data_IF_012584937239
#
_entry.id   IF_012584937239
#
_cell.length_a   1.000
_cell.length_b   1.000
_cell.length_c   1.000
_cell.angle_alpha   90.00
_cell.angle_beta   90.00
_cell.angle_gamma   90.00
#
_symmetry.space_group_name_H-M   'P 1'
#
loop_
_entity.id
_entity.type
_entity.pdbx_description
1 polymer ?
#
# COMPACT_ATOMS: atom_id res chain seq x y z
N UNK A 1 -24.20 4.17 -6.49
CA UNK A 1 -23.87 3.85 -7.94
C UNK A 1 -24.27 2.16 -7.88
N UNK A 2 -25.06 2.13 -8.35
CA UNK A 2 -26.37 0.96 -8.70
C UNK A 2 -24.76 -0.45 -9.23
N UNK A 3 -25.22 -1.84 -9.20
CA UNK A 3 -24.47 -3.12 -9.40
C UNK A 3 -24.17 -2.72 -11.12
N UNK A 4 -23.45 -2.97 -12.17
CA UNK A 4 -23.18 -2.78 -13.06
C UNK A 4 -24.73 -3.43 -13.95
N UNK A 5 -25.39 -2.60 -14.75
CA UNK A 5 -26.03 -3.54 -15.44
C UNK A 5 -25.85 -4.47 -16.63
N UNK A 6 -24.81 -4.64 -17.24
CA UNK A 6 -24.16 -5.13 -18.12
C UNK A 6 -23.87 -6.85 -17.30
N UNK A 7 -24.28 -7.64 -16.81
CA UNK A 7 -24.61 -8.40 -16.34
C UNK A 7 -23.20 -9.50 -16.12
N UNK A 8 -22.15 -8.10 -15.87
CA UNK A 8 -20.66 -8.67 -15.52
C UNK A 8 -20.25 -8.82 -14.01
N UNK A 9 -20.65 -10.15 -13.33
CA UNK A 9 -20.52 -10.02 -12.00
C UNK A 9 -19.28 -11.29 -11.26
N UNK A 10 -19.05 -10.98 -10.56
CA UNK A 10 -17.44 -11.21 -9.71
C UNK A 10 -16.59 -10.89 -10.30
N UNK A 11 -15.32 -11.40 -9.86
CA UNK A 11 -13.94 -10.68 -10.38
C UNK A 11 -13.83 -10.58 -11.62
N UNK A 12 -13.45 -9.43 -12.14
CA UNK A 12 -13.03 -8.71 -13.97
C UNK A 12 -11.50 -9.58 -13.87
N UNK A 13 -10.96 -10.28 -14.76
CA UNK A 13 -10.06 -10.60 -15.53
C UNK A 13 -10.04 -9.93 -16.84
N UNK A 14 -9.08 -9.43 -17.11
CA UNK A 14 -8.54 -8.52 -18.52
C UNK A 14 -8.08 -9.25 -19.51
N UNK A 15 -8.45 -8.70 -20.60
CA UNK A 15 -7.90 -9.84 -21.70
C UNK A 15 -7.13 -8.84 -22.75
N UNK A 16 -5.96 -8.28 -23.06
CA UNK A 16 -4.83 -7.70 -23.26
C UNK A 16 -4.45 -7.21 -22.59
N UNK A 17 -2.82 -6.53 -23.03
CA UNK A 17 -1.96 -5.47 -22.50
C UNK A 17 -2.85 -4.22 -22.10
N UNK A 18 -2.65 -3.54 -20.91
CA UNK A 18 -2.86 -2.46 -20.90
C UNK A 18 -1.60 -1.12 -21.53
N UNK A 19 -2.20 -0.04 -22.08
CA UNK A 19 -1.59 0.72 -23.06
C UNK A 19 -1.22 1.94 -22.21
N UNK A 20 0.09 2.48 -22.49
CA UNK A 20 0.18 3.56 -21.73
C UNK A 20 -0.55 4.58 -21.45
N UNK A 21 -1.02 5.05 -23.01
CA UNK A 21 -2.54 5.86 -23.34
C UNK A 21 -3.86 5.50 -22.68
N UNK A 22 -4.18 4.18 -22.05
CA UNK A 22 -5.49 4.04 -21.78
C UNK A 22 -5.06 4.41 -19.59
N UNK A 23 -3.62 4.63 -19.97
CA UNK A 23 -3.18 5.28 -18.52
C UNK A 23 -3.38 6.44 -18.11
N UNK A 24 -3.52 7.87 -19.55
CA UNK A 24 -3.61 8.99 -19.14
C UNK A 24 -4.64 9.41 -18.93
N UNK A 25 -4.74 10.35 -17.88
CA UNK A 25 -5.86 11.17 -18.16
C UNK A 25 -5.85 12.26 -19.53
N UNK A 26 -6.41 12.11 -20.16
CA UNK A 26 -7.06 13.48 -21.11
C UNK A 26 -7.87 14.19 -20.71
N UNK A 27 -7.22 15.58 -20.50
CA UNK A 27 -8.16 16.71 -19.56
C UNK A 27 -9.09 17.69 -20.50
N UNK A 28 -9.20 17.26 -21.63
CA UNK A 28 -10.24 17.86 -22.47
C UNK A 28 -11.64 17.18 -23.31
N UNK A 29 -11.47 15.90 -22.76
CA UNK A 29 -13.20 15.76 -23.26
C UNK A 29 -13.86 15.34 -22.33
N UNK A 30 -15.31 15.65 -22.82
CA UNK A 30 -16.12 14.83 -21.84
C UNK A 30 -16.15 13.71 -21.25
N UNK A 31 -15.94 13.00 -22.08
CA UNK A 31 -15.60 11.36 -21.83
C UNK A 31 -14.06 11.39 -22.03
N UNK A 32 -13.57 11.22 -21.16
CA UNK A 32 -11.82 10.95 -21.04
C UNK A 32 -11.35 9.71 -21.52
N UNK A 33 -10.34 9.48 -22.20
CA UNK A 33 -10.37 8.55 -22.83
C UNK A 33 -9.46 6.84 -22.42
N UNK A 34 -8.79 7.51 -20.89
CA UNK A 34 -8.32 6.39 -20.10
C UNK A 34 -9.02 6.35 -18.89
N UNK A 35 -8.31 5.89 -18.42
CA UNK A 35 -9.35 5.31 -16.67
C UNK A 35 -8.14 5.77 -15.54
N UNK A 36 -7.54 7.12 -15.64
CA UNK A 36 -6.88 7.34 -14.64
C UNK A 36 -7.93 8.63 -13.64
N UNK A 37 -7.63 7.96 -12.03
CA UNK A 37 -8.52 9.19 -11.38
C UNK A 37 -7.14 9.87 -10.67
N UNK A 38 -7.45 11.27 -10.20
CA UNK A 38 -6.70 12.02 -9.57
C UNK A 38 -6.81 11.79 -7.85
N UNK A 39 -7.81 11.56 -7.48
CA UNK A 39 -8.21 10.97 -5.99
C UNK A 39 -8.43 9.82 -5.56
N UNK A 40 -7.44 9.11 -4.44
CA UNK A 40 -7.61 7.41 -4.37
C UNK A 40 -8.70 7.91 -3.19
N UNK A 41 -10.03 6.56 -3.31
CA UNK A 41 -10.94 6.89 -2.34
C UNK A 41 -11.39 6.27 -1.13
N UNK A 42 -10.17 5.27 -0.96
CA UNK A 42 -10.06 5.44 0.62
C UNK A 42 -8.84 5.68 1.65
N UNK A 43 -9.06 6.00 3.11
CA UNK A 43 -8.50 5.74 3.77
C UNK A 43 -8.06 4.45 4.40
N UNK A 44 -7.06 3.79 5.19
CA UNK A 44 -6.75 2.34 5.55
C UNK A 44 -6.23 2.63 6.77
N UNK A 45 -6.36 2.01 7.89
CA UNK A 45 -5.72 1.97 9.33
C UNK A 45 -5.11 0.32 9.65
N UNK A 46 -3.80 0.24 9.27
CA UNK A 46 -3.32 -1.09 10.42
C UNK A 46 -3.09 -0.68 11.48
N UNK A 47 -3.58 -2.10 12.31
CA UNK A 47 -3.05 -2.55 13.51
C UNK A 47 -1.82 -2.52 13.88
N UNK A 48 -0.86 -1.94 14.98
CA UNK A 48 0.36 -2.13 15.23
C UNK A 48 0.19 -3.87 15.69
N UNK A 49 1.48 -4.37 15.42
CA UNK A 49 1.67 -6.11 15.10
C UNK A 49 2.52 -6.38 16.76
N UNK A 50 2.61 -6.65 17.09
CA UNK A 50 3.44 -7.56 17.84
C UNK A 50 4.04 -8.77 17.90
N UNK A 51 3.05 -9.58 17.24
CA UNK A 51 3.23 -11.27 17.08
C UNK A 51 3.27 -11.38 15.74
N UNK A 52 4.13 -12.31 15.26
CA UNK A 52 4.41 -12.96 13.84
C UNK A 52 3.03 -13.46 14.13
N UNK A 53 2.44 -13.66 12.87
CA UNK A 53 0.63 -14.38 12.32
C UNK A 53 2.07 -15.92 12.35
N UNK A 54 1.56 -16.82 12.26
CA UNK A 54 1.90 -18.08 12.31
C UNK A 54 1.91 -18.74 10.68
N UNK A 55 2.75 -18.97 9.76
CA UNK A 55 2.87 -19.92 8.64
C UNK A 55 1.81 -20.35 8.22
N UNK A 56 0.51 -20.13 6.73
CA UNK A 56 -0.26 -20.68 6.70
C UNK A 56 0.30 -22.11 6.64
N UNK A 57 -0.56 -23.30 6.75
CA UNK A 57 -0.53 -24.55 6.92
C UNK A 57 -0.80 -25.10 5.41
N UNK A 58 -0.85 -26.12 5.29
CA UNK A 58 -1.30 -27.14 3.82
C UNK A 58 -2.49 -27.01 3.58
N UNK A 59 -3.27 -26.62 3.93
CA UNK A 59 -4.96 -26.79 3.97
C UNK A 59 -5.81 -25.38 4.77
N UNK A 60 -4.48 -25.10 5.18
CA UNK A 60 -5.08 -23.33 5.61
C UNK A 60 -4.52 -22.33 4.68
N UNK A 61 -5.32 -21.47 3.90
CA UNK A 61 -4.86 -20.59 2.91
C UNK A 61 -5.26 -19.37 3.59
N UNK A 62 -5.86 -19.08 4.72
CA UNK A 62 -6.18 -17.64 5.39
C UNK A 62 -4.68 -17.48 6.69
N UNK A 63 -4.34 -16.24 6.85
CA UNK A 63 -3.51 -15.96 7.79
C UNK A 63 -4.43 -15.50 9.27
N UNK A 64 -4.07 -16.32 10.09
CA UNK A 64 -4.50 -16.19 11.72
C UNK A 64 -3.61 -15.12 12.08
N UNK A 65 -4.94 -13.80 11.75
CA UNK A 65 -3.94 -12.67 12.68
C UNK A 65 -4.70 -11.92 13.88
N UNK A 66 -3.94 -11.78 15.00
CA UNK A 66 -4.45 -10.78 16.10
C UNK A 66 -4.91 -9.36 15.66
N UNK A 67 -5.85 -9.20 16.67
CA UNK A 67 -6.06 -7.91 16.10
C UNK A 67 -6.94 -7.34 15.03
N UNK A 68 -7.26 -8.54 14.12
CA UNK A 68 -7.85 -8.09 12.90
C UNK A 68 -8.97 -6.89 13.24
N UNK A 69 -9.50 -6.84 13.75
CA UNK A 69 -10.77 -5.30 14.15
C UNK A 69 -10.29 -4.06 13.88
N UNK A 70 -9.07 -4.18 14.46
CA UNK A 70 -8.41 -2.92 14.58
C UNK A 70 -7.69 -2.77 13.02
N UNK A 71 -8.28 -3.06 12.16
CA UNK A 71 -7.22 -3.24 10.63
C UNK A 71 -8.42 -3.07 10.12
N UNK A 72 -8.87 -1.17 9.69
CA UNK A 72 -9.69 -0.68 9.48
C UNK A 72 -9.72 -0.10 8.25
N UNK A 73 -10.64 0.43 7.58
CA UNK A 73 -10.40 1.45 5.53
C UNK A 73 -11.80 1.93 5.71
N UNK A 74 -11.69 3.39 5.52
CA UNK A 74 -12.84 4.15 5.01
C UNK A 74 -13.18 4.22 3.70
N UNK A 75 -13.93 4.18 3.29
CA UNK A 75 -14.52 4.65 1.57
C UNK A 75 -16.19 5.17 1.65
N UNK A 76 -15.76 6.69 1.22
CA UNK A 76 -17.00 7.13 1.18
C UNK A 76 -17.64 7.48 2.45
N UNK A 77 -16.64 7.55 3.41
CA UNK A 77 -17.31 8.00 5.24
C UNK A 77 -17.73 6.92 5.60
N UNK A 78 -18.03 5.64 4.99
CA UNK A 78 -18.45 4.37 5.66
C UNK A 78 -17.02 3.77 6.16
N UNK A 79 -16.80 3.28 6.77
CA UNK A 79 -16.21 2.57 7.76
C UNK A 79 -16.18 0.77 7.61
N UNK A 80 -15.06 0.51 7.22
CA UNK A 80 -15.14 -1.22 7.16
C UNK A 80 -13.99 -1.72 8.05
N UNK A 81 -14.00 -3.43 7.97
CA UNK A 81 -13.35 -3.54 9.24
C UNK A 81 -12.79 -4.89 8.28
N UNK A 82 -11.38 -4.91 8.38
CA UNK A 82 -10.92 -6.14 8.11
C UNK A 82 -11.23 -7.46 8.74
N UNK A 83 -12.09 -8.65 7.77
CA UNK A 83 -12.51 -9.83 8.23
C UNK A 83 -11.73 -10.77 8.18
N UNK A 84 -10.89 -10.93 6.95
CA UNK A 84 -9.93 -12.02 6.79
C UNK A 84 -8.43 -11.78 5.96
N UNK A 85 -7.73 -12.26 6.11
CA UNK A 85 -6.33 -12.53 5.37
C UNK A 85 -5.97 -13.45 4.41
N UNK A 86 -6.28 -13.87 2.80
CA UNK A 86 -6.37 -15.18 2.33
C UNK A 86 -5.18 -14.88 1.26
N UNK A 87 -4.14 -16.12 1.27
CA UNK A 87 -3.60 -16.48 0.24
C UNK A 87 -4.59 -16.96 -1.12
N UNK A 88 -4.70 -16.90 -2.26
CA UNK A 88 -5.12 -17.75 -3.52
C UNK A 88 -4.53 -17.91 -4.64
N UNK A 89 -4.84 -18.69 -5.23
CA UNK A 89 -4.83 -18.56 -6.96
C UNK A 89 -4.52 -17.20 -7.42
N UNK A 90 -4.16 -16.86 -8.29
CA UNK A 90 -4.20 -15.61 -9.01
C UNK A 90 -5.27 -15.60 -9.45
N UNK A 91 -6.22 -14.64 -9.77
CA UNK A 91 -7.44 -14.14 -9.75
C UNK A 91 -7.41 -13.02 -11.05
N UNK A 92 -6.83 -11.80 -10.23
CA UNK A 92 -6.42 -11.00 -11.55
C UNK A 92 -5.13 -10.83 -12.17
N UNK A 93 -5.71 -11.85 -13.07
CA UNK A 93 -4.66 -12.03 -14.58
C UNK A 93 -5.06 -11.20 -16.18
N UNK A 94 -3.95 -11.71 -16.97
CA UNK A 94 -4.72 -11.60 -18.58
C UNK A 94 -3.98 -9.91 -18.59
N UNK A 95 -3.42 -9.25 -17.86
CA UNK A 95 -3.34 -7.54 -18.02
C UNK A 95 -1.45 -7.54 -17.58
N UNK A 96 -0.71 -6.53 -18.36
CA UNK A 96 0.50 -6.39 -17.48
C UNK A 96 0.47 -4.87 -17.76
N UNK A 97 0.76 -3.94 -16.39
CA UNK A 97 1.06 -2.72 -16.54
C UNK A 97 2.29 -2.64 -17.28
N UNK A 98 2.77 -0.71 -17.92
CA UNK A 98 3.76 -0.95 -18.74
C UNK A 98 4.98 -0.86 -17.97
N UNK A 99 6.02 -1.90 -18.17
CA UNK A 99 7.30 -2.04 -17.42
C UNK A 99 7.06 -3.29 -16.26
N UNK A 100 6.04 -4.02 -16.32
CA UNK A 100 5.64 -5.28 -15.75
C UNK A 100 5.92 -6.64 -16.92
N UNK A 101 7.23 -7.37 -16.39
CA UNK A 101 7.58 -8.02 -17.17
C UNK A 101 6.94 -9.66 -16.66
N UNK A 102 7.00 -9.62 -15.16
CA UNK A 102 6.26 -10.94 -14.59
C UNK A 102 4.92 -11.06 -14.46
N UNK A 103 4.23 -12.70 -14.54
CA UNK A 103 3.31 -13.19 -13.78
C UNK A 103 3.39 -13.15 -12.57
N UNK A 104 2.28 -13.13 -12.09
CA UNK A 104 2.66 -13.15 -10.22
C UNK A 104 1.82 -14.97 -10.42
N UNK A 105 2.75 -15.18 -9.09
CA UNK A 105 2.64 -16.72 -9.05
C UNK A 105 1.53 -16.81 -7.81
N UNK A 106 1.27 -15.99 -6.93
CA UNK A 106 -0.01 -15.95 -5.93
C UNK A 106 -0.60 -14.57 -5.76
N UNK A 107 -1.57 -14.93 -5.09
CA UNK A 107 -2.20 -13.52 -4.76
C UNK A 107 -2.50 -13.21 -2.97
N UNK A 108 -2.74 -12.21 -2.35
CA UNK A 108 -3.08 -12.32 -1.07
C UNK A 108 -3.91 -10.69 -0.94
N UNK A 109 -4.91 -11.57 -0.03
CA UNK A 109 -6.38 -10.92 -0.34
C UNK A 109 -6.84 -10.48 0.98
N UNK A 110 -7.09 -9.09 1.05
CA UNK A 110 -7.54 -8.81 1.89
C UNK A 110 -8.74 -8.52 2.16
N UNK A 111 -9.56 -9.07 2.77
CA UNK A 111 -11.08 -8.78 2.99
C UNK A 111 -12.21 -7.88 3.47
N UNK A 112 -12.42 -6.79 3.66
CA UNK A 112 -13.21 -5.99 4.26
C UNK A 112 -14.71 -5.88 4.20
N UNK A 113 -15.39 -5.81 5.63
CA UNK A 113 -17.05 -6.03 5.60
C UNK A 113 -17.36 -4.68 6.30
N UNK A 114 -18.24 -3.96 5.72
CA UNK A 114 -19.16 -2.96 6.24
C UNK A 114 -20.06 -3.18 7.41
N UNK A 115 -19.82 -2.36 8.80
CA UNK A 115 -20.82 -2.33 9.96
C UNK A 115 -22.06 -2.09 9.59
N UNK A 116 -21.97 -0.92 8.60
CA UNK A 116 -23.24 -0.36 8.48
C UNK A 116 -24.25 -1.31 7.09
N UNK A 117 -25.27 -1.13 7.43
CA UNK A 117 -26.82 -1.81 6.65
C UNK A 117 -26.82 -0.90 5.55
N UNK A 118 -26.48 -0.12 6.00
CA UNK A 118 -26.95 1.04 4.25
C UNK A 118 -25.69 1.62 3.95
N UNK A 119 -24.07 0.64 3.76
CA UNK A 119 -22.81 1.27 2.62
C UNK A 119 -23.76 0.70 1.37
N UNK A 120 -23.03 1.35 0.36
CA UNK A 120 -23.25 1.52 -1.03
C UNK A 120 -21.97 0.14 -1.17
N UNK A 121 -21.68 -0.38 -0.54
CA UNK A 121 -20.91 -2.02 -0.50
C UNK A 121 -20.78 -2.43 0.59
N UNK A 122 -21.32 -3.89 0.32
CA UNK A 122 -21.05 -4.94 1.18
C UNK A 122 -19.65 -5.20 1.55
N UNK A 123 -18.79 -4.86 0.80
CA UNK A 123 -17.53 -5.39 1.00
C UNK A 123 -16.26 -4.95 0.27
N UNK A 124 -14.77 -4.76 0.99
CA UNK A 124 -14.20 -4.02 -0.02
C UNK A 124 -12.66 -5.60 -0.44
N UNK A 125 -12.11 -5.55 -1.43
CA UNK A 125 -11.22 -6.48 -1.58
C UNK A 125 -9.98 -5.69 -1.99
N UNK A 126 -8.89 -5.38 -1.05
CA UNK A 126 -7.82 -5.07 -1.40
C UNK A 126 -6.54 -6.20 -1.85
N UNK A 127 -6.66 -6.76 -3.48
CA UNK A 127 -5.55 -7.62 -3.85
C UNK A 127 -4.45 -7.35 -4.36
N UNK A 128 -3.54 -8.15 -4.01
CA UNK A 128 -2.09 -8.18 -3.65
C UNK A 128 -1.33 -9.08 -4.33
N UNK A 129 -1.02 -9.20 -5.38
CA UNK A 129 -0.35 -10.53 -6.59
C UNK A 129 1.40 -10.25 -5.77
N UNK A 130 1.29 -11.56 -5.93
CA UNK A 130 2.66 -11.99 -5.30
C UNK A 130 3.21 -12.84 -6.38
N UNK A 131 4.83 -11.99 -6.75
CA UNK A 131 5.60 -12.28 -7.68
C UNK A 131 7.52 -12.86 -7.07
N UNK A 132 7.07 -13.97 -7.76
CA UNK A 132 8.93 -14.88 -7.27
C UNK A 132 9.87 -13.60 -8.46
N UNK A 133 10.73 -13.30 -7.64
CA UNK A 133 12.02 -12.26 -8.01
C UNK A 133 13.27 -12.96 -7.25
N UNK A 134 14.38 -12.39 -8.13
CA UNK A 134 15.34 -12.21 -7.27
C UNK A 134 15.80 -10.97 -6.55
N UNK A 135 15.18 -10.05 -7.33
CA UNK A 135 15.25 -8.45 -5.83
C UNK A 135 13.71 -8.58 -5.29
N UNK A 136 14.23 -9.04 -4.03
CA UNK A 136 12.36 -8.59 -3.53
C UNK A 136 12.02 -7.68 -3.23
N UNK A 137 10.84 -6.73 -2.83
CA UNK A 137 10.01 -5.60 -3.32
C UNK A 137 8.86 -5.64 -2.54
N UNK A 138 8.68 -5.68 -1.15
CA UNK A 138 8.06 -5.05 0.19
C UNK A 138 7.45 -6.74 0.44
N UNK A 139 8.57 -7.37 0.58
CA UNK A 139 8.59 -8.61 1.23
C UNK A 139 8.92 -8.88 2.79
N UNK A 140 8.01 -7.87 3.28
CA UNK A 140 9.16 -7.47 4.74
C UNK A 140 7.94 -8.55 5.68
N UNK A 141 6.65 -8.00 5.25
CA UNK A 141 5.68 -9.34 5.55
C UNK A 141 5.49 -10.18 5.82
N UNK A 142 6.07 -10.60 4.31
CA UNK A 142 5.48 -12.38 3.63
C UNK A 142 7.04 -13.08 4.47
N UNK A 143 8.14 -11.96 4.30
CA UNK A 143 8.90 -12.98 4.72
C UNK A 143 9.54 -13.41 6.25
N UNK A 144 8.87 -12.78 7.07
CA UNK A 144 8.59 -12.83 8.16
C UNK A 144 7.74 -14.01 9.16
N UNK A 145 6.91 -14.62 7.75
CA UNK A 145 6.13 -15.49 8.06
C UNK A 145 6.77 -16.98 8.20
N UNK A 146 8.33 -17.09 7.30
CA UNK A 146 8.69 -17.82 7.51
C UNK A 146 10.01 -18.16 8.15
N UNK A 147 10.26 -17.34 8.77
CA UNK A 147 11.51 -17.31 9.54
C UNK A 147 11.59 -17.22 10.81
N UNK A 148 10.06 -17.48 11.76
CA UNK A 148 10.43 -17.26 13.08
C UNK A 148 10.43 -17.12 14.12
N UNK A 149 11.84 -15.83 14.17
CA UNK A 149 12.72 -15.11 15.14
C UNK A 149 12.16 -14.25 15.22
N UNK A 150 11.47 -14.20 16.83
CA UNK A 150 11.11 -12.78 17.62
C UNK A 150 11.83 -12.68 18.80
N UNK A 151 13.42 -12.90 18.62
CA UNK A 151 13.99 -12.29 19.02
C UNK A 151 14.49 -10.74 19.13
N UNK A 152 13.69 -10.04 19.57
CA UNK A 152 14.23 -8.04 19.22
C UNK A 152 14.28 -7.52 18.03
N UNK A 153 13.46 -7.95 17.15
CA UNK A 153 13.24 -7.66 15.79
C UNK A 153 11.72 -6.98 15.38
N UNK A 154 11.37 -5.63 15.66
CA UNK A 154 9.85 -4.81 15.33
C UNK A 154 9.44 -5.87 13.99
N UNK A 155 8.15 -6.67 14.70
CA UNK A 155 7.03 -7.42 13.50
C UNK A 155 6.81 -6.28 12.58
N UNK A 156 6.83 -6.68 11.09
CA UNK A 156 6.03 -6.26 9.77
C UNK A 156 4.75 -6.46 10.25
N UNK A 157 3.80 -4.73 10.14
CA UNK A 157 2.40 -4.29 10.01
C UNK A 157 2.34 -4.47 8.60
N UNK A 158 0.57 -5.10 8.17
CA UNK A 158 0.14 -5.43 6.72
C UNK A 158 0.93 -4.07 5.98
N UNK A 159 0.63 -3.01 6.55
CA UNK A 159 1.12 -1.27 6.03
C UNK A 159 2.56 -1.71 5.54
N UNK A 160 3.25 -2.64 5.74
CA UNK A 160 4.51 -2.72 4.86
C UNK A 160 4.24 -3.38 3.49
N UNK A 161 3.33 -4.01 3.32
CA UNK A 161 2.73 -4.11 2.10
C UNK A 161 2.29 -3.18 0.51
N UNK A 162 1.77 -1.94 1.96
CA UNK A 162 1.53 -1.06 0.51
C UNK A 162 2.31 0.37 1.06
N UNK A 163 3.30 0.95 1.89
CA UNK A 163 4.28 1.95 2.60
C UNK A 163 5.91 1.30 2.64
N UNK A 164 6.28 2.38 1.25
CA UNK A 164 7.42 2.28 1.42
C UNK A 164 8.20 3.05 2.30
N UNK A 165 9.24 3.01 3.00
CA UNK A 165 9.83 4.16 3.60
C UNK A 165 10.57 5.31 2.95
N UNK A 166 10.86 5.00 1.79
CA UNK A 166 11.70 5.67 0.39
C UNK A 166 10.39 6.74 -0.51
N UNK A 167 10.58 7.79 -0.53
CA UNK A 167 9.79 8.54 -1.50
C UNK A 167 9.53 8.24 -3.12
N UNK A 168 9.77 7.09 -3.38
CA UNK A 168 10.36 6.99 -5.03
C UNK A 168 9.83 5.90 -5.60
N UNK A 169 8.36 5.32 -5.04
CA UNK A 169 7.66 4.67 -5.40
C UNK A 169 6.35 4.35 -4.74
N UNK A 170 5.69 5.53 -5.51
CA UNK A 170 4.16 5.41 -5.27
C UNK A 170 3.57 4.01 -5.88
N UNK A 171 2.36 3.25 -4.99
CA UNK A 171 1.83 2.35 -5.30
C UNK A 171 0.66 2.78 -6.05
N UNK A 172 0.91 1.88 -7.05
CA UNK A 172 -0.34 1.90 -8.41
C UNK A 172 -1.31 0.71 -8.04
N UNK A 173 -2.61 1.52 -8.24
CA UNK A 173 -3.98 0.43 -8.37
C UNK A 173 -5.19 0.55 -9.81
N UNK A 174 -4.89 -0.66 -9.55
CA UNK A 174 -6.63 -0.88 -10.65
C UNK A 174 -7.96 -1.09 -9.62
N UNK A 175 -8.91 -0.25 -9.92
CA UNK A 175 -9.88 -0.58 -8.63
C UNK A 175 -11.40 -0.61 -9.77
N UNK A 176 -12.08 -1.34 -9.30
CA UNK A 176 -13.59 -1.70 -10.14
C UNK A 176 -14.64 -1.97 -8.97
N UNK A 177 -15.88 -1.53 -9.11
CA UNK A 177 -16.88 -2.32 -8.57
C UNK A 177 -17.97 -3.27 -9.41
N UNK A 178 -18.08 -4.21 -8.61
CA UNK A 178 -18.46 -5.44 -9.41
C UNK A 178 -20.19 -5.85 -8.29
N UNK A 179 -20.13 -6.82 -8.85
CA UNK A 179 -21.26 -7.57 -7.57
C UNK A 179 -21.55 -8.88 -7.87
N UNK A 180 -21.77 -9.47 -6.22
CA UNK A 180 -22.06 -11.45 -7.15
C UNK A 180 -23.25 -11.55 -6.35
N UNK A 181 -23.88 -12.92 -6.51
CA UNK A 181 -25.15 -12.81 -5.75
C UNK A 181 -25.01 -13.98 -5.17
N UNK A 182 -25.99 -14.25 -4.57
CA UNK A 182 -25.66 -15.24 -2.90
C UNK A 182 -27.17 -15.56 -3.23
N UNK A 183 -27.34 -16.66 -2.28
CA UNK A 183 -28.66 -17.49 -2.64
C UNK A 183 -29.09 -17.93 -1.38
N UNK A 184 -30.46 -17.49 -0.65
CA UNK A 184 -31.27 -18.04 0.53
C UNK A 184 -32.23 -18.70 -0.17
N UNK A 185 -32.22 -20.05 0.24
CA UNK A 185 -33.33 -21.31 -0.71
C UNK A 185 -32.98 -20.70 -1.71
N UNK A 186 -34.58 -20.11 -2.36
CA UNK A 186 -34.90 -20.28 -4.07
C UNK A 186 -34.53 -18.55 -4.39
N UNK A 187 -34.15 -18.13 -3.10
CA UNK A 187 -34.10 -16.23 -3.34
C UNK A 187 -32.91 -16.19 -3.66
N UNK A 188 -32.50 -15.10 -4.74
CA UNK A 188 -31.33 -14.78 -5.21
C UNK A 188 -30.97 -13.00 -4.59
N UNK A 189 -30.20 -13.12 -3.73
CA UNK A 189 -29.77 -11.41 -3.22
C UNK A 189 -28.48 -10.91 -4.24
N UNK A 190 -28.73 -10.32 -4.17
CA UNK A 190 -27.15 -9.19 -4.82
C UNK A 190 -26.73 -8.53 -3.70
N UNK A 191 -25.30 -8.49 -3.86
CA UNK A 191 -24.75 -7.85 -3.30
C UNK A 191 -23.11 -7.13 -3.86
N UNK A 192 -23.15 -6.03 -3.67
CA UNK A 192 -22.02 -4.78 -4.11
C UNK A 192 -20.37 -5.12 -3.79
N UNK A 193 -19.68 -5.19 -4.25
CA UNK A 193 -18.20 -5.43 -3.83
C UNK A 193 -17.44 -4.38 -4.51
N UNK A 194 -16.23 -3.38 -4.20
CA UNK A 194 -15.22 -2.98 -4.36
C UNK A 194 -14.15 -3.56 -4.30
N UNK A 195 -13.82 -3.65 -5.74
CA UNK A 195 -12.38 -4.52 -5.75
C UNK A 195 -11.14 -3.60 -6.27
N UNK A 196 -9.93 -3.45 -5.35
CA UNK A 196 -8.99 -2.99 -5.53
C UNK A 196 -7.70 -3.72 -6.17
N UNK A 197 -7.06 -4.02 -6.89
CA UNK A 197 -5.58 -4.61 -7.01
C UNK A 197 -4.80 -3.58 -7.15
N UNK A 198 -3.41 -3.92 -6.80
CA UNK A 198 -2.18 -3.14 -6.83
C UNK A 198 -1.14 -4.20 -7.68
N UNK A 199 -0.87 -3.87 -8.61
CA UNK A 199 -0.54 -5.02 -9.69
C UNK A 199 0.95 -5.08 -9.61
N UNK A 200 1.12 -4.02 -9.10
CA UNK A 200 3.15 -4.27 -8.88
C UNK A 200 3.71 -5.05 -7.59
N UNK A 201 2.56 -5.37 -6.92
CA UNK A 201 2.05 -5.95 -5.68
C UNK A 201 3.49 -6.55 -4.96
N UNK A 202 3.93 -7.35 -4.53
CA UNK A 202 4.61 -8.59 -3.45
C UNK A 202 5.69 -8.99 -4.39
N UNK A 203 7.25 -8.79 -4.28
CA UNK A 203 8.10 -9.76 -4.86
C UNK A 203 8.91 -10.35 -3.81
N UNK A 204 9.29 -11.77 -3.69
CA UNK A 204 9.63 -12.18 -2.72
C UNK A 204 10.50 -13.24 -3.38
N UNK A 205 11.70 -13.18 -2.93
CA UNK A 205 12.77 -14.13 -3.52
C UNK A 205 12.28 -15.71 -3.61
N UNK A 206 12.49 -16.35 -4.56
CA UNK A 206 12.44 -17.65 -5.23
C UNK A 206 12.59 -18.82 -4.17
N UNK A 207 13.49 -18.72 -3.16
CA UNK A 207 13.82 -19.99 -2.07
C UNK A 207 12.49 -19.52 -1.21
N UNK A 208 12.35 -18.43 -0.82
CA UNK A 208 11.51 -18.09 0.10
C UNK A 208 10.33 -18.16 0.06
N UNK A 209 9.11 -18.17 -1.30
CA UNK A 209 8.44 -18.45 -1.89
C UNK A 209 8.27 -19.69 -2.19
N UNK A 210 8.93 -20.65 -2.04
CA UNK A 210 8.71 -21.95 -2.33
C UNK A 210 8.77 -22.36 -0.60
N UNK A 211 9.76 -21.66 -0.13
CA UNK A 211 9.29 -22.02 2.11
C UNK A 211 8.00 -21.85 2.21
N UNK A 212 7.46 -20.81 1.72
CA UNK A 212 6.29 -20.17 2.48
C UNK A 212 4.83 -20.56 1.89
N UNK A 213 5.14 -20.98 0.60
CA UNK A 213 3.52 -21.30 -0.46
C UNK A 213 3.91 -22.66 -1.31
N UNK A 214 5.20 -22.84 -1.77
CA UNK A 214 5.64 -23.88 -2.76
C UNK A 214 5.21 -25.45 -2.46
N UNK A 215 4.47 -25.82 -1.00
CA UNK A 215 4.09 -26.97 -1.02
C UNK A 215 2.83 -26.97 -0.34
N UNK A 216 1.69 -25.74 -1.41
CA UNK A 216 0.72 -25.41 -0.92
C UNK A 216 -0.13 -24.96 -1.93
N UNK A 217 -1.28 -25.94 -2.40
CA UNK A 217 -1.97 -26.00 -3.52
C UNK A 217 -2.77 -24.90 -2.85
N UNK A 218 -2.81 -23.29 -3.65
CA UNK A 218 -3.34 -22.29 -3.55
C UNK A 218 -5.14 -22.64 -4.07
N UNK A 219 -6.04 -22.35 -3.15
CA UNK A 219 -7.72 -22.45 -3.86
C UNK A 219 -7.67 -20.91 -4.13
N UNK A 220 -8.90 -21.23 -5.30
CA UNK A 220 -9.52 -19.65 -5.36
C UNK A 220 -9.76 -19.02 -3.98
N UNK A 221 -9.93 -17.77 -4.40
CA UNK A 221 -10.47 -16.67 -3.33
C UNK A 221 -11.86 -17.15 -2.78
N UNK A 222 -12.40 -17.40 -1.16
CA UNK A 222 -13.68 -17.80 -0.72
C UNK A 222 -13.60 -16.28 -0.56
N UNK A 223 -15.07 -15.75 -0.47
CA UNK A 223 -15.38 -14.74 0.14
C UNK A 223 -16.29 -15.07 1.79
N UNK A 224 -15.44 -14.43 2.73
CA UNK A 224 -16.08 -14.20 4.17
C UNK A 224 -17.42 -14.06 4.13
N UNK A 225 -17.97 -14.91 5.02
CA UNK A 225 -18.94 -15.19 5.68
C UNK A 225 -20.09 -13.99 5.62
N UNK A 226 -19.69 -13.10 6.70
CA UNK A 226 -20.33 -11.77 6.59
C UNK A 226 -20.50 -11.03 6.00
N UNK A 227 -19.68 -10.67 4.42
CA UNK A 227 -19.74 -10.20 3.35
C UNK A 227 -20.90 -10.67 2.49
N UNK A 228 -21.02 -12.13 2.42
CA UNK A 228 -22.00 -12.96 1.71
C UNK A 228 -23.10 -12.63 2.77
N UNK A 229 -23.56 -12.84 3.84
CA UNK A 229 -24.51 -12.69 4.99
C UNK A 229 -24.62 -14.34 5.56
N UNK A 230 -23.69 -14.77 4.80
CA UNK A 230 -24.02 -16.37 5.10
C UNK A 230 -24.57 -17.22 4.66
N UNK A 231 -24.92 -16.65 3.17
CA UNK A 231 -25.45 -17.25 2.16
C UNK A 231 -24.32 -17.84 1.28
N UNK A 232 -24.72 -18.59 0.37
CA UNK A 232 -24.14 -19.62 -0.67
C UNK A 232 -23.93 -18.64 -2.00
N UNK A 233 -22.60 -18.40 -2.34
CA UNK A 233 -22.37 -17.39 -3.30
C UNK A 233 -22.59 -18.33 -4.52
N UNK A 234 -23.03 -17.26 -6.19
CA UNK A 234 -23.68 -17.79 -7.10
C UNK A 234 -22.22 -17.73 -7.79
N UNK A 235 -22.09 -18.98 -8.07
CA UNK A 235 -20.32 -19.38 -8.55
C UNK A 235 -20.12 -19.58 -10.38
N UNK A 236 -21.55 -19.90 -10.91
CA UNK A 236 -22.06 -19.86 -12.12
C UNK A 236 -23.20 -19.52 -12.95
N UNK A 237 -23.63 -19.10 -13.60
CA UNK A 237 -24.76 -18.44 -14.29
C UNK A 237 -24.80 -18.99 -15.88
N UNK A 238 -25.85 -19.13 -15.87
CA UNK A 238 -26.18 -19.53 -17.08
C UNK A 238 -27.55 -18.37 -17.52
N UNK A 239 -27.78 -18.27 -18.91
CA UNK A 239 -28.82 -17.47 -19.30
C UNK A 239 -30.02 -18.54 -19.70
N UNK A 240 -31.13 -18.26 -19.54
CA UNK A 240 -32.19 -18.24 -20.36
C UNK A 240 -33.32 -18.44 -21.73
N UNK A 241 -33.61 -18.76 -22.42
CA UNK A 241 -34.04 -18.35 -23.83
C UNK A 241 -34.60 -17.06 -23.97
N UNK A 242 -35.00 -16.24 -23.40
CA UNK A 242 -35.47 -14.74 -22.64
C UNK A 242 -33.84 -14.00 -22.58
N UNK A 243 -33.31 -14.53 -22.30
CA UNK A 243 -31.61 -13.45 -22.08
C UNK A 243 -31.65 -13.44 -20.53
N UNK A 244 -32.54 -13.85 -19.17
CA UNK A 244 -32.74 -13.78 -18.28
C UNK A 244 -31.69 -14.58 -17.40
N UNK A 245 -30.76 -13.83 -16.41
CA UNK A 245 -29.36 -14.79 -15.72
C UNK A 245 -30.46 -15.11 -14.73
N UNK A 246 -29.80 -16.81 -14.99
CA UNK A 246 -30.28 -18.51 -13.74
C UNK A 246 -28.81 -18.65 -12.92
N UNK A 247 -28.93 -18.94 -11.90
CA UNK A 247 -28.09 -19.95 -11.18
C UNK A 247 -28.17 -21.27 -11.53
N UNK A 248 -26.82 -21.51 -11.73
CA UNK A 248 -26.48 -23.06 -12.36
C UNK A 248 -25.18 -23.58 -11.19
N UNK A 249 -24.35 -23.40 -10.80
CA UNK A 249 -23.60 -23.99 -9.34
C UNK A 249 -23.42 -22.52 -8.74
N UNK A 250 -23.65 -23.20 -7.21
CA UNK A 250 -23.60 -21.86 -6.49
C UNK A 250 -22.71 -23.07 -5.29
N UNK A 251 -21.49 -21.94 -4.59
CA UNK A 251 -20.25 -22.18 -3.57
C UNK A 251 -20.94 -22.09 -2.11
N UNK A 252 -20.84 -23.03 -1.54
CA UNK A 252 -21.06 -22.57 0.09
C UNK A 252 -19.75 -22.44 0.47
N UNK A 253 -18.73 -22.20 0.40
CA UNK A 253 -17.35 -21.58 0.22
C UNK A 253 -17.48 -20.41 -0.09
N UNK A 254 -18.12 -19.19 -0.74
CA UNK A 254 -17.76 -18.10 -1.57
C UNK A 254 -17.09 -18.41 -2.30
N UNK A 255 -17.21 -19.23 -3.58
CA UNK A 255 -16.05 -19.00 -4.65
C UNK A 255 -17.21 -17.50 -5.74
N UNK A 256 -16.46 -16.58 -6.17
CA UNK A 256 -17.05 -15.76 -6.97
C UNK A 256 -16.98 -16.20 -8.36
N UNK A 257 -18.11 -15.99 -9.62
CA UNK A 257 -17.47 -16.08 -10.58
C UNK A 257 -16.59 -15.47 -11.23
N UNK A 258 -16.00 -15.04 -12.48
CA UNK A 258 -14.98 -14.65 -13.06
C UNK A 258 -15.40 -14.25 -14.64
N UNK A 259 -15.63 -12.60 -14.93
CA UNK A 259 -15.68 -12.08 -15.88
C UNK A 259 -14.78 -11.64 -16.61
N UNK A 260 -14.47 -11.90 -18.06
CA UNK A 260 -13.33 -11.15 -18.69
C UNK A 260 -13.39 -9.87 -19.42
N UNK A 261 -12.86 -9.60 -19.76
CA UNK A 261 -13.21 -7.83 -20.45
C UNK A 261 -11.82 -7.64 -20.90
N UNK A 262 -12.15 -7.34 -22.62
CA UNK A 262 -11.07 -6.81 -23.35
C UNK A 262 -10.75 -5.24 -22.93
N UNK A 263 -9.29 -5.09 -22.95
CA UNK A 263 -8.78 -3.84 -22.46
C UNK A 263 -8.98 -3.06 -23.82
N UNK A 264 -9.74 -3.22 -24.77
CA UNK A 264 -10.29 -2.19 -26.01
C UNK A 264 -11.43 -1.87 -25.79
N UNK A 265 -12.33 -2.29 -25.06
CA UNK A 265 -13.79 -2.15 -24.97
C UNK A 265 -13.86 -0.89 -24.29
N UNK A 266 -15.00 -0.34 -24.33
CA UNK A 266 -15.34 0.80 -23.63
C UNK A 266 -15.57 -0.07 -22.25
N UNK A 267 -16.12 -1.02 -22.02
CA UNK A 267 -16.55 -1.64 -20.88
C UNK A 267 -15.42 -1.50 -19.67
N UNK A 268 -14.33 -1.71 -20.47
CA UNK A 268 -12.71 -1.25 -19.57
C UNK A 268 -13.07 0.01 -18.98
N UNK A 269 -12.76 0.69 -19.98
CA UNK A 269 -12.58 2.09 -20.01
C UNK A 269 -13.66 3.15 -19.02
N UNK A 270 -15.09 2.59 -18.83
CA UNK A 270 -16.10 2.51 -18.00
C UNK A 270 -16.03 2.20 -16.73
N UNK A 271 -14.95 0.88 -16.50
CA UNK A 271 -15.61 0.40 -15.35
C UNK A 271 -14.34 0.10 -14.53
N UNK A 272 -12.69 0.37 -15.08
CA UNK A 272 -11.47 -0.22 -14.33
C UNK A 272 -11.50 1.29 -14.46
N UNK A 273 -11.18 1.67 -12.73
CA UNK A 273 -10.28 2.92 -12.48
C UNK A 273 -8.81 2.95 -12.07
N UNK A 274 -7.98 4.00 -12.54
CA UNK A 274 -6.80 3.41 -12.30
C UNK A 274 -5.90 4.76 -11.66
N UNK A 275 -5.05 4.74 -10.12
CA UNK A 275 -5.07 5.17 -9.60
C UNK A 275 -2.89 5.27 -9.63
N UNK A 276 -2.66 6.45 -9.55
CA UNK A 276 -1.10 6.87 -9.19
C UNK A 276 -0.49 7.00 -7.99
N UNK A 277 -1.46 7.36 -6.98
CA UNK A 277 -0.98 7.26 -5.87
C UNK A 277 -1.66 6.26 -4.98
N UNK A 278 -0.13 6.06 -3.94
CA UNK A 278 -0.65 5.04 -2.87
C UNK A 278 -2.14 5.64 -1.86
N UNK A 279 -2.90 4.33 -1.41
CA UNK A 279 -3.89 4.74 -0.34
C UNK A 279 -3.51 5.70 0.75
N UNK A 280 -4.25 6.45 1.14
CA UNK A 280 -4.11 7.18 2.55
C UNK A 280 -3.94 6.12 3.90
N UNK A 281 -2.49 5.89 4.23
CA UNK A 281 -2.38 4.81 5.00
C UNK A 281 -2.48 5.75 6.46
N UNK A 282 -3.22 5.67 7.12
CA UNK A 282 -3.61 6.62 8.68
C UNK A 282 -2.57 5.62 9.47
N UNK A 283 -1.65 5.57 9.89
CA UNK A 283 -1.10 5.03 11.02
C UNK A 283 -1.84 5.26 12.17
N UNK A 284 -2.16 4.09 12.69
CA UNK A 284 -3.06 3.66 14.17
C UNK A 284 -2.15 3.82 15.57
N UNK A 285 -1.36 3.98 15.00
CA UNK A 285 0.22 3.81 16.11
C UNK A 285 -0.13 5.17 16.56
N UNK A 286 -0.51 5.34 17.84
CA UNK A 286 -0.34 6.76 18.12
C UNK A 286 1.36 6.99 18.42
N UNK A 287 1.39 8.66 17.83
CA UNK A 287 2.97 8.92 17.50
C UNK A 287 3.88 8.75 18.70
N UNK A 288 3.23 7.91 19.97
CA UNK A 288 4.11 7.38 21.31
C UNK A 288 4.66 6.05 21.34
N UNK A 289 5.53 5.62 20.55
CA UNK A 289 6.37 4.88 20.53
C UNK A 289 7.24 3.93 19.73
N UNK A 290 8.62 4.96 19.57
CA UNK A 290 9.97 3.98 19.22
C UNK A 290 10.09 2.82 20.07
N UNK A 291 10.98 2.21 19.52
CA UNK A 291 11.97 1.71 19.80
C UNK A 291 12.88 0.98 18.57
N UNK A 292 13.55 2.14 18.11
CA UNK A 292 14.74 1.79 17.25
C UNK A 292 15.65 1.33 18.73
N UNK A 293 16.11 0.27 18.97
CA UNK A 293 17.40 -0.29 19.16
C UNK A 293 18.43 0.33 18.28
N UNK A 294 18.94 1.54 18.91
CA UNK A 294 20.28 2.26 18.83
C UNK A 294 20.22 3.37 19.56
N UNK A 295 21.58 3.79 20.33
CA UNK A 295 20.85 4.62 21.31
C UNK A 295 20.70 6.28 20.91
N UNK A 296 19.65 7.06 21.18
CA UNK A 296 19.50 8.44 20.96
C UNK A 296 18.69 9.00 21.44
N UNK A 297 18.46 10.00 22.01
CA UNK A 297 17.75 10.70 22.53
C UNK A 297 16.41 11.19 21.81
N UNK A 298 14.88 10.88 22.87
CA UNK A 298 13.68 11.28 22.09
C UNK A 298 13.59 12.65 21.98
N UNK A 299 13.93 13.57 20.73
CA UNK A 299 13.38 15.39 21.33
C UNK A 299 12.46 15.19 20.02
N UNK A 300 11.54 16.42 19.96
CA UNK A 300 10.24 16.09 19.01
C UNK A 300 9.97 18.06 19.19
N UNK A 301 9.14 18.16 17.92
CA UNK A 301 9.22 19.44 17.97
C UNK A 301 7.55 20.13 18.12
N UNK A 302 7.93 21.13 19.15
CA UNK A 302 6.09 21.85 19.74
C UNK A 302 5.21 21.58 18.81
N UNK A 303 5.44 22.35 18.03
CA UNK A 303 4.27 22.52 17.12
C UNK A 303 3.83 21.19 16.22
N UNK A 304 4.09 20.41 16.50
CA UNK A 304 3.61 18.74 16.34
C UNK A 304 2.77 17.92 17.26
N UNK A 305 2.76 18.46 18.37
CA UNK A 305 2.01 18.46 19.64
C UNK A 305 0.68 19.37 20.16
N UNK A 306 -0.17 19.81 19.80
CA UNK A 306 -1.30 20.35 20.25
C UNK A 306 -2.06 20.13 21.24
N UNK A 307 -2.13 18.52 21.78
CA UNK A 307 -3.46 18.12 22.47
C UNK A 307 -2.93 17.49 23.44
N UNK A 308 -1.34 17.38 23.61
CA UNK A 308 -0.73 16.56 25.44
C UNK A 308 -0.52 17.15 26.42
N UNK A 309 -1.13 16.45 27.79
CA UNK A 309 -1.03 17.44 29.00
C UNK A 309 0.53 17.65 29.05
N UNK A 310 0.42 19.25 29.67
CA UNK A 310 1.35 19.83 30.04
C UNK A 310 2.81 18.87 30.99
N UNK A 311 1.81 18.32 31.45
CA UNK A 311 2.30 17.70 33.00
C UNK A 311 3.45 16.05 32.62
N UNK A 312 3.25 16.15 31.25
CA UNK A 312 4.49 15.02 30.14
C UNK A 312 5.48 15.84 29.92
N UNK A 313 5.54 17.25 29.46
CA UNK A 313 6.37 18.04 29.01
C UNK A 313 7.39 18.96 29.75
N UNK A 314 8.48 18.58 29.63
CA UNK A 314 9.64 19.09 30.35
C UNK A 314 10.35 20.27 29.60
N UNK A 315 9.73 21.36 28.68
CA UNK A 315 10.25 22.58 28.12
C UNK A 315 11.65 22.61 28.23
N UNK A 316 12.07 22.08 27.01
CA UNK A 316 13.48 23.01 27.29
C UNK A 316 13.47 24.20 26.38
N UNK A 317 13.47 25.06 26.80
CA UNK A 317 13.47 26.72 26.61
C UNK A 317 13.47 26.48 24.89
N UNK A 318 12.58 26.53 24.22
CA UNK A 318 12.15 26.67 22.45
C UNK A 318 11.17 25.79 21.82
N UNK A 319 11.05 25.71 20.47
CA UNK A 319 10.35 24.93 19.78
C UNK A 319 10.47 23.47 19.66
N UNK A 320 11.17 22.99 20.58
CA UNK A 320 11.49 21.56 21.19
C UNK A 320 11.04 21.04 22.56
N UNK A 321 10.41 19.80 22.39
CA UNK A 321 10.05 19.24 23.88
C UNK A 321 10.63 17.79 24.00
N UNK A 322 11.30 17.03 25.01
CA UNK A 322 12.06 16.35 25.84
C UNK A 322 11.18 14.98 25.56
N UNK A 323 10.84 13.79 25.95
CA UNK A 323 10.29 13.07 26.37
C UNK A 323 10.70 12.04 27.25
N UNK A 324 11.42 12.03 29.09
CA UNK A 324 11.41 11.45 29.39
C UNK A 324 10.39 10.60 30.36
N UNK A 325 10.33 9.12 30.22
CA UNK A 325 9.34 8.05 30.86
C UNK A 325 10.58 7.27 31.52
N UNK A 326 11.09 7.75 32.34
CA UNK A 326 11.64 6.87 33.58
C UNK A 326 13.43 6.13 33.90
N UNK A 327 14.06 7.36 33.25
CA UNK A 327 15.33 6.66 33.69
C UNK A 327 16.02 7.54 34.54
N UNK A 328 16.24 7.30 36.08
CA UNK A 328 16.84 8.04 36.89
C UNK A 328 18.63 8.05 36.49
N UNK A 329 18.78 9.25 36.43
CA UNK A 329 20.46 9.24 35.94
C UNK A 329 21.47 9.40 34.30
N UNK A 330 20.46 9.76 33.77
CA UNK A 330 21.66 10.92 32.73
C UNK A 330 21.33 12.20 32.74
N UNK A 331 22.23 12.74 33.24
CA UNK A 331 22.62 14.35 33.39
C UNK A 331 21.94 14.85 32.60
N UNK A 332 21.04 15.70 33.05
CA UNK A 332 20.01 16.99 32.16
C UNK A 332 20.77 17.95 30.76
N UNK A 333 22.14 17.88 31.53
CA UNK A 333 23.40 18.57 30.69
C UNK A 333 23.62 17.54 29.12
N UNK A 334 23.86 16.79 28.92
CA UNK A 334 24.03 16.05 27.68
C UNK A 334 23.18 15.96 27.44
N UNK A 335 21.87 15.56 27.48
CA UNK A 335 20.17 15.53 26.13
C UNK A 335 20.37 17.31 26.19
N UNK A 336 20.37 17.75 26.90
CA UNK A 336 20.30 19.63 26.65
C UNK A 336 20.90 20.16 25.49
N UNK A 337 22.54 19.86 25.72
CA UNK A 337 23.60 19.93 24.67
C UNK A 337 22.91 19.56 23.20
N UNK A 338 22.87 18.18 23.26
CA UNK A 338 22.42 17.52 22.03
C UNK A 338 21.11 17.58 21.20
N UNK A 339 20.21 18.12 21.83
CA UNK A 339 18.83 18.68 21.45
C UNK A 339 19.31 20.20 20.76
N UNK A 340 19.79 20.77 21.46
CA UNK A 340 20.51 21.92 21.41
C UNK A 340 21.48 21.87 19.76
N UNK A 341 22.35 21.50 19.63
CA UNK A 341 23.16 20.69 18.45
C UNK A 341 22.12 20.65 17.02
N UNK A 342 20.79 19.92 18.02
CA UNK A 342 19.85 19.74 16.62
C UNK A 342 19.12 20.67 16.07
N UNK A 343 18.50 21.69 17.02
CA UNK A 343 18.16 23.29 16.86
C UNK A 343 19.19 24.00 15.72
N UNK A 344 20.72 24.06 15.72
CA UNK A 344 21.47 24.64 14.75
C UNK A 344 21.34 23.74 13.45
N UNK A 345 21.84 22.50 13.47
CA UNK A 345 21.49 21.90 12.48
C UNK A 345 20.14 22.75 11.27
N UNK A 346 19.15 22.98 12.32
CA UNK A 346 17.71 23.43 11.30
C UNK A 346 17.97 24.67 11.17
N UNK A 347 18.91 25.48 11.62
CA UNK A 347 18.76 27.13 11.37
C UNK A 347 19.62 27.14 10.03
N UNK A 348 20.71 26.07 9.82
CA UNK A 348 21.39 26.20 8.85
C UNK A 348 21.13 25.53 7.53
N UNK A 349 19.96 25.24 7.51
CA UNK A 349 18.96 24.68 6.13
C UNK A 349 18.11 26.17 5.42
N UNK A 350 18.09 27.77 6.23
CA UNK A 350 17.48 28.46 5.13
C UNK A 350 18.42 29.43 5.52
N UNK A 351 19.24 29.50 4.44
CA UNK A 351 20.25 30.50 3.94
C UNK A 351 20.70 30.22 2.50
N UNK A 352 19.92 29.51 1.50
CA UNK A 352 20.01 29.86 -0.14
C UNK A 352 18.51 29.92 -0.59
N UNK A 353 18.03 31.33 -0.28
CA UNK A 353 16.91 31.68 -0.79
C UNK A 353 17.34 32.40 -2.38
N UNK A 354 17.47 31.70 -3.44
CA UNK A 354 17.11 31.88 -4.70
C UNK A 354 17.19 32.86 -5.36
N UNK A 355 17.65 34.38 -5.35
CA UNK A 355 17.37 35.40 -6.02
C UNK A 355 17.86 36.18 -7.24
N UNK A 356 16.96 36.21 -7.82
CA UNK A 356 16.66 36.18 -9.26
C UNK A 356 17.06 37.41 -9.98
N UNK A 357 17.68 38.31 -9.13
CA UNK A 357 18.10 39.84 -9.83
C UNK A 357 19.46 40.71 -8.80
N UNK A 358 20.91 40.41 -9.56
CA UNK A 358 21.69 41.25 -9.54
C UNK A 358 22.87 40.51 -10.20
N UNK A 359 23.47 41.69 -10.92
CA UNK A 359 24.77 41.64 -11.75
C UNK A 359 24.86 40.83 -12.25
N UNK A 360 24.68 41.12 -13.44
CA UNK A 360 25.92 41.68 -14.85
C UNK A 360 26.56 42.18 -14.21
N UNK A 361 28.15 42.69 -14.22
CA UNK A 361 29.36 43.57 -14.46
C UNK A 361 29.92 42.88 -12.77
N UNK A 362 31.23 42.16 -13.38
CA UNK A 362 32.25 43.19 -12.68
C UNK A 362 33.81 42.92 -13.81
N UNK A 363 34.31 43.32 -14.45
CA UNK A 363 35.63 42.89 -15.20
C UNK A 363 37.13 43.59 -14.17
N UNK A 364 37.52 42.63 -13.70
CA UNK A 364 39.08 43.22 -13.75
C UNK A 364 39.96 43.54 -12.42
N UNK A 365 40.85 43.49 -12.23
CA UNK A 365 42.14 43.64 -11.03
C UNK A 365 41.90 43.67 -9.65
N UNK A 366 43.07 42.81 -9.43
CA UNK A 366 44.44 42.69 -8.62
C UNK A 366 44.17 41.62 -7.88
N UNK A 367 46.12 40.61 -8.19
CA UNK A 367 47.35 41.03 -8.55
C UNK A 367 47.60 41.16 -6.88
N UNK A 368 48.38 39.80 -6.83
CA UNK A 368 50.05 40.17 -5.78
C UNK A 368 49.30 39.51 -4.13
N UNK A 369 49.95 38.21 -3.84
CA UNK A 369 51.25 37.98 -3.17
C UNK A 369 51.27 36.90 -3.14
N UNK A 370 52.15 36.16 -3.59
CA UNK A 370 53.41 34.99 -2.37
C UNK A 370 54.01 33.90 -3.26
N UNK A 371 55.06 34.11 -4.10
CA UNK A 371 56.03 33.65 -4.64
C UNK A 371 56.53 32.29 -3.54
N UNK A 372 56.89 31.34 -3.86
CA UNK A 372 58.07 30.19 -3.85
C UNK A 372 58.57 29.30 -4.71
N UNK A 373 59.68 29.74 -5.33
CA UNK A 373 60.06 28.74 -6.34
C UNK A 373 61.21 28.20 -6.52
N UNK A 374 61.24 26.97 -7.11
CA UNK A 374 62.94 26.51 -7.93
C UNK A 374 62.62 25.05 -8.06
N UNK A 375 62.57 24.91 -9.25
CA UNK A 375 62.74 23.58 -9.52
C UNK A 375 62.77 23.34 -11.19
N UNK A 376 64.09 23.61 -11.73
CA UNK A 376 64.40 24.13 -12.72
C UNK A 376 64.43 22.98 -13.71
N UNK A 377 63.64 23.09 -14.94
CA UNK A 377 64.25 22.72 -16.01
C UNK A 377 64.90 21.26 -16.66
N UNK A 378 64.01 20.36 -17.67
CA UNK A 378 64.77 20.17 -19.15
C UNK A 378 63.66 20.10 -20.21
N UNK A 379 62.73 20.20 -21.14
CA UNK A 379 63.91 20.36 -22.55
C UNK A 379 63.06 19.46 -23.72
N UNK A 380 62.67 19.47 -24.45
CA UNK A 380 62.18 19.27 -25.83
C UNK A 380 61.15 18.00 -26.39
N UNK A 381 60.12 18.69 -27.16
CA UNK A 381 60.07 18.19 -28.33
C UNK A 381 59.70 16.79 -28.66
N UNK A 382 58.46 16.36 -28.99
CA UNK A 382 57.96 15.38 -30.09
C UNK A 382 56.84 14.97 -29.76
N UNK A 383 55.38 15.42 -30.69
CA UNK A 383 55.24 15.28 -32.52
C UNK A 383 54.65 16.63 -32.60
#
# INVERSE_FOLDING_TARGET
MSCPSDGNTGFIVLNGPISATDLKHTSNEKHGDGIRVNSYPLSIAFAPQTIVPPKPSNNDNKLAMNNIEMNTCTYKSDKYVLMDVQFARVTHNGFKLPEQTSEPSAELILSYSSRSSTSDVTGILLCVPIYQSSQPYRDRYLSQLDEQKADNAQVATLESIFAEKSEVATQTSLAYKTCFDTMTGNQMKKHSLYVIVFPRGISIHTTRYQSLLGGITLPKYHMHSTIRGGDSTVSVYSFDANGNRRSETTSSNGELPTTTISTCTAAFRNRIEYFTKSPNIVSTVPSGRIPTGTAGPNCGKTKEYKCMPFDMLRDSNGDYVSFDAGAPNLSDTALKEKCKQLRNNDLNVDADAFDWEGVLIDVGVYAAIGLIVIGIGTVMMKE
#
